data_IF_660554911408
#
_entry.id   IF_660554911408
#
_cell.length_a   1.000
_cell.length_b   1.000
_cell.length_c   1.000
_cell.angle_alpha   90.00
_cell.angle_beta   90.00
_cell.angle_gamma   90.00
#
_symmetry.space_group_name_H-M   'P 1'
#
loop_
_entity.id
_entity.type
_entity.pdbx_description
1 polymer ?
#
# COMPACT_ATOMS: atom_id res chain seq x y z
N UNK A 1 -22.31 16.48 -2.98
CA UNK A 1 -21.50 15.69 -3.95
C UNK A 1 -19.92 15.00 -3.69
N UNK A 2 -20.08 14.05 -2.78
CA UNK A 2 -18.90 13.88 -2.39
C UNK A 2 -18.24 12.44 -3.44
N UNK A 3 -17.10 12.75 -4.27
CA UNK A 3 -16.86 11.69 -4.97
C UNK A 3 -15.20 12.06 -4.92
N UNK A 4 -14.91 13.83 -4.41
CA UNK A 4 -13.50 14.18 -4.53
C UNK A 4 -12.83 12.74 -3.65
N UNK A 5 -13.25 11.99 -2.48
CA UNK A 5 -12.21 11.00 -2.05
C UNK A 5 -11.70 10.15 -2.89
N UNK A 6 -12.51 9.39 -3.50
CA UNK A 6 -12.80 8.26 -4.13
C UNK A 6 -11.52 8.74 -5.58
N UNK A 7 -12.11 9.81 -6.00
CA UNK A 7 -11.39 10.21 -7.00
C UNK A 7 -9.70 10.55 -6.86
N UNK A 8 -9.63 10.75 -5.57
CA UNK A 8 -7.94 11.23 -4.59
C UNK A 8 -7.49 9.80 -4.72
N UNK A 9 -8.11 8.57 -4.43
CA UNK A 9 -7.82 7.49 -4.19
C UNK A 9 -7.41 7.04 -5.30
N UNK A 10 -8.02 6.65 -6.54
CA UNK A 10 -7.89 6.62 -7.54
C UNK A 10 -7.03 6.80 -8.03
N UNK A 11 -6.33 8.47 -7.80
CA UNK A 11 -5.39 9.38 -8.56
C UNK A 11 -3.57 8.61 -8.12
N UNK A 12 -4.26 8.36 -6.62
CA UNK A 12 -3.17 7.76 -5.75
C UNK A 12 -2.42 6.11 -6.20
N UNK A 13 -3.40 5.65 -6.38
CA UNK A 13 -3.51 4.20 -6.97
C UNK A 13 -3.01 3.84 -7.74
N UNK A 14 -3.39 4.33 -8.86
CA UNK A 14 -2.58 4.73 -10.54
C UNK A 14 -1.47 5.29 -10.50
N UNK A 15 -0.76 6.72 -9.68
CA UNK A 15 0.48 6.68 -9.09
C UNK A 15 1.11 5.18 -8.75
N UNK A 16 0.92 4.44 -7.52
CA UNK A 16 1.70 3.55 -7.30
C UNK A 16 1.58 2.56 -8.22
N UNK A 17 0.70 2.31 -8.88
CA UNK A 17 1.23 1.05 -10.38
C UNK A 17 2.31 1.85 -11.01
N UNK A 18 1.70 3.24 -11.08
CA UNK A 18 3.28 3.67 -12.76
C UNK A 18 4.15 3.86 -11.87
N UNK A 19 4.62 3.63 -10.42
CA UNK A 19 5.83 4.14 -9.90
C UNK A 19 5.96 2.45 -10.02
N UNK A 20 5.48 1.20 -8.93
CA UNK A 20 5.87 0.04 -8.94
C UNK A 20 6.26 -0.35 -10.69
N UNK A 21 5.72 -0.34 -11.81
CA UNK A 21 5.73 -0.17 -13.38
C UNK A 21 7.66 0.29 -13.28
N UNK A 22 7.76 1.50 -13.39
CA UNK A 22 8.87 2.63 -13.22
C UNK A 22 9.66 1.75 -12.87
N UNK A 23 10.22 1.42 -11.25
CA UNK A 23 10.68 0.79 -10.54
C UNK A 23 10.99 -0.88 -10.59
N UNK A 24 10.29 -1.50 -11.23
CA UNK A 24 9.95 -2.70 -11.08
C UNK A 24 9.82 -3.25 -9.43
N UNK A 25 9.33 -2.77 -9.33
CA UNK A 25 8.89 -3.40 -7.55
C UNK A 25 8.63 -4.69 -7.90
N UNK A 26 6.95 -4.41 -6.94
CA UNK A 26 6.60 -5.85 -6.49
C UNK A 26 5.92 -6.39 -7.32
N UNK A 27 4.55 -5.68 -8.23
CA UNK A 27 3.89 -6.57 -8.77
C UNK A 27 5.23 -7.19 -10.44
N UNK A 28 5.58 -5.69 -10.51
CA UNK A 28 6.49 -6.13 -12.12
C UNK A 28 7.57 -6.98 -11.61
N UNK A 29 7.78 -7.63 -10.34
CA UNK A 29 8.76 -9.10 -10.34
C UNK A 29 8.15 -9.86 -9.67
N UNK A 30 7.15 -10.01 -9.61
CA UNK A 30 6.19 -11.48 -9.40
C UNK A 30 4.74 -11.23 -8.83
N UNK A 31 4.26 -10.69 -9.59
CA UNK A 31 2.96 -10.55 -10.08
C UNK A 31 1.78 -11.45 -8.90
N UNK A 32 2.13 -12.68 -9.22
CA UNK A 32 1.36 -14.08 -8.05
C UNK A 32 1.60 -13.60 -6.75
N UNK A 33 2.54 -13.22 -6.60
CA UNK A 33 3.43 -12.76 -5.27
C UNK A 33 2.36 -11.45 -4.41
N UNK A 34 2.61 -11.02 -5.41
CA UNK A 34 2.15 -9.38 -4.93
C UNK A 34 0.69 -9.74 -4.82
N UNK A 35 0.00 -10.20 -5.58
CA UNK A 35 -1.43 -10.45 -5.78
C UNK A 35 -1.69 -11.17 -4.17
N UNK A 36 -1.34 -12.51 -4.11
CA UNK A 36 -1.10 -12.82 -2.65
C UNK A 36 -1.33 -12.40 -1.28
N UNK A 37 0.09 -11.12 -1.51
CA UNK A 37 0.33 -10.20 -0.01
C UNK A 37 -0.84 -9.36 -0.13
N UNK A 38 -1.11 -8.56 -1.19
CA UNK A 38 -2.11 -7.40 -1.35
C UNK A 38 -3.61 -7.82 -0.81
N UNK A 39 -3.57 -8.91 -1.75
CA UNK A 39 -5.60 -9.64 -1.11
C UNK A 39 -5.18 -9.90 0.28
N UNK A 40 -4.80 -10.98 0.73
CA UNK A 40 -4.25 -10.47 1.82
C UNK A 40 -4.42 -9.86 3.11
N UNK A 41 -3.24 -9.16 2.76
CA UNK A 41 -3.85 -8.12 3.59
C UNK A 41 -4.64 -7.19 3.85
N UNK A 42 -5.45 -6.67 1.96
CA UNK A 42 -6.82 -6.23 2.55
C UNK A 42 -7.58 -6.89 3.00
N UNK A 43 -7.66 -8.14 2.85
CA UNK A 43 -8.89 -9.12 3.60
C UNK A 43 -8.78 -9.06 5.19
N UNK A 44 -7.10 -9.29 6.03
CA UNK A 44 -6.66 -8.83 6.74
C UNK A 44 -7.73 -7.68 7.68
N UNK A 45 -6.93 -6.33 6.76
CA UNK A 45 -7.25 -4.92 7.77
C UNK A 45 -9.19 -4.69 6.90
N UNK A 46 -9.87 -5.25 6.26
CA UNK A 46 -10.96 -5.18 6.72
C UNK A 46 -11.76 -6.12 7.52
N UNK A 47 -11.48 -7.54 7.66
CA UNK A 47 -11.42 -7.92 9.04
C UNK A 47 -11.58 -7.41 10.23
N UNK A 48 -10.25 -6.71 10.49
CA UNK A 48 -9.98 -5.78 11.23
C UNK A 48 -11.02 -4.96 11.62
N UNK A 49 -11.03 -3.87 10.31
CA UNK A 49 -12.00 -2.85 10.67
C UNK A 49 -13.45 -2.99 10.85
N UNK A 50 -13.91 -4.13 10.34
CA UNK A 50 -15.22 -4.65 10.58
C UNK A 50 -16.04 -4.96 12.21
N UNK A 51 -14.39 -5.65 13.09
CA UNK A 51 -14.86 -6.06 13.66
C UNK A 51 -14.51 -4.65 15.10
N UNK A 52 -14.10 -3.45 14.67
CA UNK A 52 -13.57 -2.45 14.86
C UNK A 52 -15.34 -1.69 15.16
N UNK A 53 -16.01 -1.91 13.60
CA UNK A 53 -17.37 -1.35 13.91
C UNK A 53 -18.23 -1.94 14.53
N UNK A 54 -18.46 -3.54 14.24
CA UNK A 54 -18.81 -3.72 15.62
C UNK A 54 -18.52 -3.96 17.13
N UNK A 55 -17.34 -3.29 17.12
CA UNK A 55 -17.13 -3.30 18.50
C UNK A 55 -17.23 -1.35 18.99
N UNK A 56 -17.97 -1.16 17.73
CA UNK A 56 -18.31 0.28 18.41
C UNK A 56 -16.99 1.47 18.48
N UNK A 57 -16.07 0.98 18.28
CA UNK A 57 -14.80 1.72 18.07
C UNK A 57 -14.61 2.44 17.23
N UNK A 58 -14.94 1.89 15.53
CA UNK A 58 -14.47 2.82 14.75
C UNK A 58 -16.16 3.23 14.41
N UNK A 59 -16.29 4.67 14.70
CA UNK A 59 -17.47 5.32 13.93
C UNK A 59 -16.97 6.32 12.52
N UNK A 60 -18.08 6.39 11.94
CA UNK A 60 -18.49 6.72 10.33
C UNK A 60 -17.58 8.34 10.38
N UNK A 61 -16.54 8.47 9.64
CA UNK A 61 -16.64 10.08 9.25
C UNK A 61 -17.25 10.04 8.73
N UNK A 62 -18.73 10.60 8.82
CA UNK A 62 -19.38 10.92 7.76
C UNK A 62 -18.78 12.78 7.14
N UNK A 63 -18.50 12.66 6.24
CA UNK A 63 -17.46 13.89 5.66
C UNK A 63 -18.47 14.09 4.51
N UNK A 64 -18.45 15.21 3.70
CA UNK A 64 -19.70 15.96 2.77
C UNK A 64 -18.56 14.85 1.71
N UNK A 65 -17.53 14.57 1.57
CA UNK A 65 -16.89 14.25 0.34
C UNK A 65 -16.69 12.53 -0.32
N UNK A 66 -17.75 12.45 0.78
CA UNK A 66 -17.65 10.62 0.62
C UNK A 66 -18.83 10.52 -0.36
N UNK A 67 -19.15 9.27 -1.00
CA UNK A 67 -19.79 8.90 -2.08
C UNK A 67 -20.96 8.08 -1.35
N UNK A 68 -21.23 8.09 -0.36
CA UNK A 68 -22.38 7.46 0.56
C UNK A 68 -22.79 5.85 0.25
N UNK A 69 -21.92 5.77 -0.89
CA UNK A 69 -21.61 4.28 -1.23
C UNK A 69 -21.23 2.42 0.00
N UNK A 70 -21.94 1.97 0.47
CA UNK A 70 -21.49 0.95 1.14
C UNK A 70 -21.61 -0.64 1.09
N UNK A 71 -20.34 -1.17 1.40
CA UNK A 71 -19.90 -2.73 0.83
C UNK A 71 -20.17 -3.52 1.82
N UNK A 72 -20.63 -2.82 2.82
CA UNK A 72 -20.83 -4.01 4.20
C UNK A 72 -21.76 -3.17 5.34
N UNK A 73 -22.22 -3.49 6.20
CA UNK A 73 -22.30 -3.28 7.58
C UNK A 73 -22.08 -1.85 8.23
N UNK A 74 -22.05 -0.60 7.46
CA UNK A 74 -21.58 1.25 7.61
C UNK A 74 -20.03 1.10 6.81
N UNK A 75 -19.68 0.12 6.44
CA UNK A 75 -18.63 0.34 5.77
C UNK A 75 -18.72 0.75 4.13
N UNK A 76 -17.69 1.55 3.95
CA UNK A 76 -17.51 2.79 2.70
C UNK A 76 -16.93 2.17 1.70
N UNK A 77 -17.42 1.97 0.22
CA UNK A 77 -16.46 1.76 -0.85
C UNK A 77 -15.16 2.28 -0.38
N UNK A 78 -14.93 4.15 -0.59
CA UNK A 78 -13.63 4.38 -0.43
C UNK A 78 -12.56 3.52 0.73
N UNK A 79 -13.38 2.98 1.73
CA UNK A 79 -12.17 2.30 2.47
C UNK A 79 -11.51 1.17 2.20
N UNK A 80 -12.40 0.59 0.86
CA UNK A 80 -11.60 -0.84 0.33
C UNK A 80 -10.65 -0.20 -0.31
N UNK A 81 -10.90 0.46 -0.93
CA UNK A 81 -9.62 1.64 -2.08
C UNK A 81 -8.64 1.79 -1.01
N UNK A 82 -8.60 2.79 -0.05
CA UNK A 82 -7.73 3.24 0.68
C UNK A 82 -7.36 2.32 1.63
N UNK A 83 -7.57 0.84 2.16
CA UNK A 83 -6.77 -0.18 2.26
C UNK A 83 -6.19 -0.76 1.48
N UNK A 84 -6.87 -0.68 0.35
CA UNK A 84 -5.80 -0.98 -1.42
C UNK A 84 -4.71 -0.23 -1.09
N UNK A 85 -5.07 0.39 -0.74
CA UNK A 85 -3.79 2.07 -1.30
C UNK A 85 -2.73 1.75 -0.36
N UNK A 86 -3.21 1.57 1.08
CA UNK A 86 -2.62 1.43 1.93
C UNK A 86 -1.44 0.00 1.80
N UNK A 87 -2.08 -1.24 1.88
CA UNK A 87 -1.11 -1.89 1.57
C UNK A 87 0.04 -1.64 0.08
N UNK A 88 -0.77 -1.32 -1.03
CA UNK A 88 -0.13 -0.98 -1.71
C UNK A 88 1.69 -0.59 -1.83
N UNK A 89 0.68 0.86 -0.81
CA UNK A 89 1.95 1.84 -0.49
C UNK A 89 3.29 1.13 0.18
N UNK A 90 2.62 0.06 1.21
CA UNK A 90 3.75 -0.73 2.26
C UNK A 90 4.40 -1.43 1.44
N UNK A 91 3.58 -2.26 0.79
CA UNK A 91 4.67 -3.11 -0.27
C UNK A 91 5.70 -2.35 -1.24
N UNK A 92 5.48 -1.26 -2.00
CA UNK A 92 6.17 -0.49 -2.79
C UNK A 92 7.53 0.31 -1.54
N UNK A 93 6.99 0.42 -0.65
CA UNK A 93 8.02 1.29 0.35
C UNK A 93 8.74 0.05 0.67
N UNK A 94 8.82 -0.74 1.28
CA UNK A 94 9.50 -2.01 1.66
C UNK A 94 10.07 -2.50 0.89
N UNK A 95 10.43 -2.67 -0.46
CA UNK A 95 10.77 -3.13 -1.59
C UNK A 95 11.77 -2.00 -1.98
N UNK A 96 11.27 -0.87 -2.19
CA UNK A 96 12.12 0.31 -2.09
C UNK A 96 13.62 0.54 -1.22
N UNK A 97 12.65 0.63 0.14
CA UNK A 97 13.92 0.55 1.16
C UNK A 97 14.64 -0.91 1.37
N UNK A 98 14.62 -2.03 1.10
CA UNK A 98 15.22 -3.08 1.10
C UNK A 98 16.35 -3.08 -0.06
N UNK A 99 16.03 -2.67 -1.41
CA UNK A 99 16.85 -1.89 -2.15
C UNK A 99 17.94 -0.88 -2.17
N UNK A 100 17.32 -0.06 -0.98
CA UNK A 100 18.57 1.00 -1.16
C UNK A 100 19.27 0.64 0.05
N UNK A 101 18.73 0.07 1.06
CA UNK A 101 19.58 -1.16 1.98
C UNK A 101 20.96 -1.92 1.11
N UNK A 102 20.52 -2.54 0.40
CA UNK A 102 21.28 -3.46 0.05
C UNK A 102 22.28 -2.49 -0.74
N UNK A 103 22.08 -2.19 -1.57
CA UNK A 103 22.89 -0.50 -2.74
C UNK A 103 24.14 -0.32 -1.40
N UNK A 104 23.58 0.33 -0.21
CA UNK A 104 24.93 1.15 0.12
C UNK A 104 25.65 -0.27 0.70
N UNK A 105 25.39 -1.52 1.53
CA UNK A 105 26.32 -2.47 1.66
C UNK A 105 27.00 -3.12 0.82
N UNK A 106 26.51 -3.46 -0.24
CA UNK A 106 27.79 -3.58 -1.52
C UNK A 106 29.08 -2.36 -2.02
N UNK A 107 28.03 -1.15 -1.90
CA UNK A 107 29.46 0.33 -1.55
C UNK A 107 30.04 0.21 -0.70
N UNK A 108 29.67 -0.40 0.48
CA UNK A 108 30.97 -0.04 1.71
C UNK A 108 31.18 -1.22 1.75
N UNK A 109 31.41 -2.64 1.04
CA UNK A 109 31.93 -3.89 0.52
C UNK A 109 33.42 -3.52 0.02
N UNK A 110 33.05 -2.93 -1.05
CA UNK A 110 33.82 -2.11 -2.40
C UNK A 110 34.90 -1.12 -2.06
N UNK A 111 34.82 -0.37 -1.11
CA UNK A 111 35.30 0.34 -0.18
C UNK A 111 36.43 -0.30 0.35
N UNK A 112 35.89 -1.14 1.20
CA UNK A 112 36.21 -1.66 2.37
C UNK A 112 37.68 -2.76 1.31
N UNK A 113 37.46 -3.05 0.35
CA UNK A 113 38.40 -4.17 -0.39
C UNK A 113 39.46 -3.10 -1.21
N UNK A 114 39.10 -2.39 -1.49
CA UNK A 114 39.79 -1.13 -2.68
C UNK A 114 41.31 -0.25 -1.20
N UNK A 115 40.83 -0.26 0.05
CA UNK A 115 41.79 0.26 0.85
C UNK A 115 42.51 -0.94 1.75
N UNK A 116 42.22 -1.72 1.07
CA UNK A 116 43.48 -3.37 1.07
C UNK A 116 43.87 -3.66 0.83
N UNK A 117 44.32 -3.03 -1.05
CA UNK A 117 45.53 -3.14 -2.03
C UNK A 117 46.69 -2.92 -1.35
N UNK A 118 47.86 -3.59 -1.04
CA UNK A 118 49.31 -2.96 -0.87
C UNK A 118 49.63 -2.03 -1.62
#
# INVERSE_FOLDING_TARGET
MGILYLLALLVALTGMVMLDRRFRLFFWQDARRAAIVLVVGVLFFLAWDLSGITAGIFFRGETSFMTGVLVGPELPLEEVFFLTMLCYLTMNLFEAVSRMLARTSLTARTRSMEGRRP
#
